data_IF_838116093518
#
_entry.id   IF_838116093518
#
_cell.length_a   1.000
_cell.length_b   1.000
_cell.length_c   1.000
_cell.angle_alpha   90.00
_cell.angle_beta   90.00
_cell.angle_gamma   90.00
#
_symmetry.space_group_name_H-M   'P 1'
#
loop_
_entity.id
_entity.type
_entity.pdbx_description
1 polymer ?
#
# COMPACT_ATOMS: atom_id res chain seq x y z
N UNK A 1 -57.78 -6.02 -10.37
CA UNK A 1 -56.85 -7.17 -10.95
C UNK A 1 -55.75 -6.18 -11.87
N UNK A 2 -54.74 -5.78 -10.33
CA UNK A 2 -53.82 -5.12 -10.64
C UNK A 2 -52.34 -5.93 -10.76
N UNK A 3 -51.80 -6.25 -11.78
CA UNK A 3 -50.78 -7.00 -12.27
C UNK A 3 -49.30 -5.77 -11.81
N UNK A 4 -49.15 -6.25 -10.35
CA UNK A 4 -47.43 -5.43 -10.29
C UNK A 4 -46.58 -6.13 -11.42
N UNK A 5 -46.27 -5.25 -12.14
CA UNK A 5 -44.90 -5.68 -13.32
C UNK A 5 -44.07 -5.22 -12.01
N UNK A 6 -43.31 -6.24 -11.52
CA UNK A 6 -42.11 -6.63 -11.45
C UNK A 6 -40.87 -6.20 -12.18
N UNK A 7 -40.95 -4.91 -12.44
CA UNK A 7 -39.41 -4.58 -13.23
C UNK A 7 -38.38 -4.89 -13.38
N UNK A 8 -38.27 -5.67 -13.75
CA UNK A 8 -36.82 -6.04 -14.20
C UNK A 8 -35.48 -5.67 -14.22
N UNK A 9 -34.97 -5.33 -13.31
CA UNK A 9 -34.41 -4.27 -12.90
C UNK A 9 -33.45 -4.77 -13.56
N UNK A 10 -32.43 -3.68 -14.29
CA UNK A 10 -30.91 -4.46 -15.20
C UNK A 10 -29.62 -4.54 -14.71
N UNK A 11 -28.38 -5.09 -14.88
CA UNK A 11 -27.48 -4.78 -13.83
C UNK A 11 -27.24 -3.85 -13.80
N UNK A 12 -26.79 -2.99 -14.87
CA UNK A 12 -27.02 -1.39 -15.25
C UNK A 12 -27.66 -0.72 -13.78
N UNK A 13 -28.85 -0.60 -14.23
CA UNK A 13 -29.92 0.32 -13.02
C UNK A 13 -29.29 -0.70 -11.42
N UNK A 14 -28.78 -2.01 -11.48
CA UNK A 14 -28.80 -2.09 -9.82
C UNK A 14 -27.31 -1.26 -9.60
N UNK A 15 -26.42 -1.39 -10.82
CA UNK A 15 -25.12 -0.18 -9.73
C UNK A 15 -25.08 0.73 -10.27
N UNK A 16 -26.20 1.57 -10.53
CA UNK A 16 -26.72 2.93 -10.51
C UNK A 16 -27.29 3.37 -9.11
N UNK A 17 -27.70 2.16 -8.81
CA UNK A 17 -28.46 2.26 -7.24
C UNK A 17 -27.88 2.34 -5.75
N UNK A 18 -26.95 1.47 -6.12
CA UNK A 18 -25.65 1.68 -5.30
C UNK A 18 -24.71 2.73 -4.98
N UNK A 19 -24.43 2.92 -3.64
CA UNK A 19 -23.97 4.34 -2.85
C UNK A 19 -22.41 4.29 -4.30
N UNK A 20 -22.39 5.54 -4.50
CA UNK A 20 -21.09 5.74 -5.73
C UNK A 20 -21.68 5.01 -7.13
N UNK A 21 -22.73 4.64 -7.24
CA UNK A 21 -23.10 4.09 -8.71
C UNK A 21 -23.48 5.19 -9.46
N UNK A 22 -24.17 6.15 -8.95
CA UNK A 22 -25.00 7.13 -9.44
C UNK A 22 -24.93 7.68 -10.86
N UNK A 23 -23.20 7.59 -11.23
CA UNK A 23 -22.57 8.67 -12.26
C UNK A 23 -22.32 7.56 -13.22
N UNK A 24 -22.24 6.11 -13.15
CA UNK A 24 -22.07 5.25 -14.52
C UNK A 24 -22.21 6.05 -15.61
N UNK A 25 -23.46 6.15 -16.05
CA UNK A 25 -23.86 6.81 -17.36
C UNK A 25 -22.86 7.49 -18.28
N UNK A 26 -22.24 8.41 -16.78
CA UNK A 26 -21.62 10.09 -17.20
C UNK A 26 -20.50 8.99 -18.12
N UNK A 27 -20.29 7.94 -18.31
CA UNK A 27 -19.00 7.41 -18.85
C UNK A 27 -19.02 7.24 -20.54
N UNK A 28 -18.45 8.29 -21.39
CA UNK A 28 -17.82 8.13 -22.69
C UNK A 28 -17.03 7.36 -22.76
N UNK A 29 -16.08 6.60 -21.64
CA UNK A 29 -14.94 5.44 -22.38
C UNK A 29 -13.35 6.54 -22.67
N UNK A 30 -13.63 8.02 -22.48
CA UNK A 30 -12.03 8.61 -23.03
C UNK A 30 -10.68 7.69 -22.64
N UNK A 31 -10.61 7.27 -21.38
CA UNK A 31 -9.46 6.43 -21.45
C UNK A 31 -8.02 6.94 -19.95
N UNK A 32 -8.68 8.34 -19.62
CA UNK A 32 -8.06 9.00 -18.72
C UNK A 32 -8.23 8.31 -17.47
N UNK A 33 -9.21 7.21 -17.09
CA UNK A 33 -8.46 6.64 -15.56
C UNK A 33 -7.50 5.61 -16.22
N UNK A 34 -7.40 5.16 -17.05
CA UNK A 34 -6.11 3.88 -17.38
C UNK A 34 -4.74 4.89 -17.40
N UNK A 35 -5.38 5.63 -17.99
CA UNK A 35 -3.38 6.24 -18.52
C UNK A 35 -2.78 6.95 -16.88
N UNK A 36 -3.75 7.81 -16.04
CA UNK A 36 -3.48 7.92 -14.91
C UNK A 36 -3.34 6.78 -13.96
N UNK A 37 -3.59 5.66 -14.00
CA UNK A 37 -3.67 4.81 -12.87
C UNK A 37 -2.37 3.83 -12.73
N UNK A 38 -2.03 4.04 -11.64
CA UNK A 38 -0.75 2.82 -11.70
C UNK A 38 -0.49 1.84 -11.47
N UNK A 39 -1.52 0.95 -11.10
CA UNK A 39 -1.96 -0.27 -11.54
C UNK A 39 -1.55 -0.95 -13.05
N UNK A 40 -1.94 -0.33 -13.89
CA UNK A 40 -1.53 -0.40 -15.18
C UNK A 40 -0.03 -0.66 -15.52
N UNK A 41 0.49 -0.04 -14.25
CA UNK A 41 2.18 -0.60 -14.92
C UNK A 41 2.59 -1.76 -14.46
N UNK A 42 1.89 -2.38 -13.31
CA UNK A 42 2.11 -3.69 -12.75
C UNK A 42 0.89 -4.61 -13.29
N UNK A 43 -0.01 -4.26 -14.13
CA UNK A 43 -1.18 -4.83 -14.57
C UNK A 43 -1.54 -4.54 -15.87
N UNK A 44 -1.29 -4.67 -17.23
CA UNK A 44 -1.16 -3.74 -18.41
C UNK A 44 -2.81 -4.44 -19.22
N UNK A 45 -3.61 -5.70 -18.15
CA UNK A 45 -4.84 -5.69 -18.51
C UNK A 45 -6.36 -5.05 -17.79
N UNK A 46 -5.38 -4.29 -16.09
CA UNK A 46 -6.29 -3.17 -15.64
C UNK A 46 -6.87 -1.91 -16.63
N UNK A 47 -8.43 -2.36 -16.94
CA UNK A 47 -8.88 -1.32 -17.66
C UNK A 47 -10.21 -1.10 -16.94
N UNK A 48 -10.69 -0.04 -16.45
CA UNK A 48 -11.72 0.28 -15.40
C UNK A 48 -13.10 0.94 -16.78
N UNK A 49 -12.50 1.06 -17.77
CA UNK A 49 -13.78 1.43 -18.95
C UNK A 49 -14.06 0.16 -19.67
N UNK A 50 -13.39 -1.13 -19.45
CA UNK A 50 -14.02 -2.46 -20.07
C UNK A 50 -14.99 -3.04 -18.63
N UNK A 51 -14.69 -2.80 -17.51
CA UNK A 51 -15.70 -3.03 -16.26
C UNK A 51 -16.99 -2.09 -16.80
N UNK A 52 -17.11 -0.70 -16.88
CA UNK A 52 -18.14 0.19 -16.94
C UNK A 52 -19.30 -0.43 -18.24
N UNK A 53 -18.16 -0.56 -18.92
CA UNK A 53 -18.61 -0.75 -20.44
C UNK A 53 -20.09 -2.46 -20.08
N UNK A 54 -18.96 -2.93 -19.66
CA UNK A 54 -19.44 -4.94 -19.28
C UNK A 54 -21.01 -4.60 -18.30
N UNK A 55 -20.76 -3.80 -17.28
CA UNK A 55 -21.86 -3.17 -16.68
C UNK A 55 -22.77 -2.76 -17.94
N UNK A 56 -23.02 -1.53 -18.23
CA UNK A 56 -23.61 -1.27 -19.74
C UNK A 56 -24.15 -1.95 -20.16
N UNK A 57 -23.60 -3.24 -20.64
CA UNK A 57 -24.36 -4.12 -21.70
C UNK A 57 -24.97 -5.50 -20.79
N UNK A 58 -25.27 -5.53 -19.05
CA UNK A 58 -25.94 -6.11 -18.73
C UNK A 58 -24.99 -7.32 -18.65
N UNK A 59 -23.61 -7.37 -18.77
CA UNK A 59 -22.49 -8.50 -18.70
C UNK A 59 -22.34 -9.01 -17.26
N UNK A 60 -22.57 -9.30 -16.43
CA UNK A 60 -22.83 -9.42 -15.18
C UNK A 60 -21.78 -10.29 -14.53
N UNK A 61 -21.96 -11.41 -15.09
CA UNK A 61 -20.59 -12.71 -14.71
C UNK A 61 -19.74 -12.22 -14.97
N UNK A 62 -19.77 -11.84 -16.13
CA UNK A 62 -17.80 -11.32 -16.76
C UNK A 62 -17.51 -9.95 -16.17
N UNK A 63 -18.46 -9.44 -15.30
CA UNK A 63 -18.00 -8.20 -14.64
C UNK A 63 -17.32 -8.66 -13.43
N UNK A 64 -17.65 -9.60 -12.74
CA UNK A 64 -17.63 -10.15 -11.50
C UNK A 64 -16.71 -11.01 -11.32
N UNK A 65 -16.54 -11.83 -12.63
CA UNK A 65 -14.94 -12.73 -12.53
C UNK A 65 -13.61 -11.88 -13.09
N UNK A 66 -14.03 -10.35 -13.12
CA UNK A 66 -12.92 -9.64 -13.89
C UNK A 66 -11.93 -9.10 -13.01
N UNK A 67 -10.53 -9.41 -12.97
CA UNK A 67 -9.83 -9.12 -11.42
C UNK A 67 -9.54 -7.39 -11.26
N UNK A 68 -9.97 -6.94 -12.71
CA UNK A 68 -9.94 -5.28 -12.77
C UNK A 68 -11.18 -4.44 -10.99
N UNK A 69 -12.20 -5.20 -11.10
CA UNK A 69 -12.80 -4.41 -9.91
C UNK A 69 -12.28 -4.71 -8.68
N UNK A 70 -11.07 -5.68 -8.17
CA UNK A 70 -10.53 -6.09 -6.81
C UNK A 70 -9.36 -5.10 -7.14
N UNK A 71 -8.74 -5.01 -8.02
CA UNK A 71 -7.47 -3.83 -8.52
C UNK A 71 -7.73 -2.38 -8.01
N UNK A 72 -9.02 -2.46 -7.95
CA UNK A 72 -8.69 -0.74 -7.74
C UNK A 72 -8.54 -0.47 -6.25
N UNK A 73 -7.65 0.54 -5.33
CA UNK A 73 -7.30 0.55 -4.41
C UNK A 73 -8.00 2.13 -3.95
N UNK A 74 -9.05 2.25 -4.52
CA UNK A 74 -9.45 3.62 -4.33
C UNK A 74 -8.39 4.93 -4.14
N UNK A 75 -7.69 5.28 -4.49
CA UNK A 75 -6.70 6.44 -4.57
C UNK A 75 -7.20 7.51 -5.03
N UNK A 76 -7.78 7.52 -6.29
CA UNK A 76 -8.76 8.81 -6.46
C UNK A 76 -7.71 9.81 -7.12
N UNK A 77 -6.64 9.14 -7.78
CA UNK A 77 -5.67 9.67 -8.27
C UNK A 77 -6.57 9.99 -10.36
N UNK A 78 -7.17 9.30 -10.31
CA UNK A 78 -7.40 9.39 -11.47
C UNK A 78 -8.94 10.18 -11.76
N UNK A 79 -9.72 10.93 -10.79
CA UNK A 79 -10.65 11.61 -10.59
C UNK A 79 -10.46 13.12 -10.88
N UNK A 80 -9.79 13.64 -10.73
CA UNK A 80 -9.34 15.28 -10.70
C UNK A 80 -9.52 15.60 -12.61
N UNK A 81 -8.80 14.33 -12.95
CA UNK A 81 -8.40 14.17 -14.77
C UNK A 81 -9.78 13.53 -15.24
N UNK A 82 -11.28 13.59 -14.60
CA UNK A 82 -11.91 12.49 -15.29
C UNK A 82 -12.77 14.25 -16.28
N UNK A 83 -13.15 13.90 -17.40
CA UNK A 83 -13.64 15.02 -17.99
C UNK A 83 -15.38 15.19 -17.85
N UNK A 84 -15.51 13.69 -17.46
CA UNK A 84 -17.14 13.94 -16.86
C UNK A 84 -17.29 13.63 -15.18
N UNK A 85 -16.14 13.84 -14.69
CA UNK A 85 -16.47 14.26 -13.21
C UNK A 85 -16.68 12.46 -12.43
N UNK A 86 -16.52 11.92 -12.94
CA UNK A 86 -16.83 10.22 -12.25
C UNK A 86 -15.76 9.82 -11.42
N UNK A 87 -16.21 9.41 -10.23
CA UNK A 87 -15.34 8.75 -9.28
C UNK A 87 -15.34 7.35 -9.84
N UNK A 88 -14.04 6.65 -10.32
CA UNK A 88 -14.17 5.30 -10.67
C UNK A 88 -14.06 5.00 -9.56
N UNK A 89 -13.64 4.73 -8.35
CA UNK A 89 -12.95 3.96 -7.13
C UNK A 89 -14.75 3.85 -6.60
N UNK A 90 -15.58 4.91 -6.52
CA UNK A 90 -16.89 4.50 -6.12
C UNK A 90 -17.79 3.59 -6.91
N UNK A 91 -17.73 3.61 -8.23
CA UNK A 91 -18.24 2.83 -8.90
C UNK A 91 -17.69 0.96 -8.94
N UNK A 92 -16.65 1.24 -8.65
CA UNK A 92 -15.97 0.03 -8.87
C UNK A 92 -16.21 -0.57 -6.82
N UNK A 93 -16.48 0.21 -5.84
CA UNK A 93 -16.86 -0.23 -4.84
C UNK A 93 -18.37 -0.81 -4.89
N UNK A 94 -19.06 -0.10 -5.56
CA UNK A 94 -20.41 -0.59 -5.89
C UNK A 94 -20.32 -1.89 -6.46
N UNK A 95 -19.84 -1.52 -7.42
CA UNK A 95 -20.27 -3.29 -8.00
C UNK A 95 -19.41 -4.18 -7.82
N UNK A 96 -18.45 -3.74 -6.39
CA UNK A 96 -17.64 -5.39 -5.63
C UNK A 96 -18.70 -5.52 -5.12
N UNK A 97 -19.78 -4.35 -4.05
CA UNK A 97 -20.60 -5.07 -3.09
C UNK A 97 -21.68 -5.66 -3.70
N UNK A 98 -22.01 -5.60 -4.78
CA UNK A 98 -23.04 -6.66 -5.82
C UNK A 98 -22.21 -7.84 -5.50
N UNK A 99 -21.15 -7.96 -6.16
CA UNK A 99 -19.76 -8.89 -6.16
C UNK A 99 -20.11 -9.69 -5.14
N UNK A 100 -19.82 -9.47 -3.89
CA UNK A 100 -19.86 -9.55 -3.00
C UNK A 100 -20.92 -10.56 -2.08
N UNK A 101 -22.19 -9.80 -2.45
CA UNK A 101 -23.60 -9.98 -2.10
C UNK A 101 -24.01 -11.32 -2.63
N UNK A 102 -23.15 -11.86 -4.14
CA UNK A 102 -23.74 -12.57 -4.86
C UNK A 102 -22.76 -13.95 -4.56
N UNK A 103 -21.74 -13.84 -3.59
CA UNK A 103 -20.75 -14.51 -3.33
C UNK A 103 -19.34 -14.45 -3.72
N UNK A 104 -19.27 -13.67 -5.09
CA UNK A 104 -17.79 -13.49 -5.23
C UNK A 104 -16.71 -13.07 -4.49
N UNK A 105 -15.56 -14.01 -4.33
CA UNK A 105 -14.55 -13.33 -3.50
C UNK A 105 -13.59 -12.50 -4.21
N UNK A 106 -12.74 -11.44 -3.46
CA UNK A 106 -11.76 -10.92 -3.88
C UNK A 106 -10.29 -11.96 -4.77
N UNK A 107 -10.21 -12.17 -5.55
CA UNK A 107 -8.44 -13.13 -5.72
C UNK A 107 -7.13 -12.10 -5.67
N UNK A 108 -6.80 -10.99 -4.72
CA UNK A 108 -6.26 -10.57 -4.59
C UNK A 108 -5.68 -11.14 -3.09
N UNK A 109 -4.59 -11.79 -2.70
CA UNK A 109 -3.77 -11.59 -1.54
C UNK A 109 -4.35 -10.68 -0.60
N UNK A 110 -4.61 -11.15 0.53
CA UNK A 110 -4.84 -10.01 2.11
C UNK A 110 -4.17 -10.45 3.21
N UNK A 111 -4.23 -9.75 4.00
CA UNK A 111 -4.13 -9.77 5.86
C UNK A 111 -4.43 -10.91 6.39
N UNK A 112 -3.38 -11.81 7.18
CA UNK A 112 -3.89 -13.00 7.50
C UNK A 112 -3.33 -12.21 9.02
N UNK A 113 -4.28 -12.90 10.04
CA UNK A 113 -4.24 -13.25 11.53
C UNK A 113 -3.83 -14.38 12.19
N UNK A 114 -2.74 -14.63 13.07
CA UNK A 114 -2.22 -14.99 13.40
C UNK A 114 -3.20 -15.06 14.95
N UNK A 115 -4.36 -15.80 15.21
CA UNK A 115 -5.72 -15.60 15.70
C UNK A 115 -4.57 -16.03 17.76
N UNK A 116 -4.00 -16.77 17.62
CA UNK A 116 -3.02 -17.33 19.10
C UNK A 116 -2.14 -15.66 19.48
N UNK A 117 -1.16 -15.75 18.72
CA UNK A 117 -0.65 -14.35 19.11
C UNK A 117 -1.45 -13.12 19.70
N UNK A 118 -2.37 -12.83 18.73
CA UNK A 118 -3.65 -11.77 18.61
C UNK A 118 -3.94 -11.26 20.06
N UNK A 119 -4.09 -10.29 20.72
CA UNK A 119 -4.84 -9.63 22.31
C UNK A 119 -6.04 -9.62 21.81
N UNK A 120 -6.74 -9.07 20.57
CA UNK A 120 -8.03 -8.17 20.21
C UNK A 120 -7.56 -6.67 20.61
N UNK A 121 -6.97 -6.05 20.72
CA UNK A 121 -6.36 -4.42 20.80
C UNK A 121 -6.89 -3.59 19.61
N UNK A 122 -7.88 -3.79 19.00
CA UNK A 122 -8.11 -2.94 18.04
C UNK A 122 -7.35 -1.89 16.63
N UNK A 123 -6.05 -2.27 17.26
CA UNK A 123 -5.12 -1.05 16.96
C UNK A 123 -5.17 -0.92 15.39
N UNK A 124 -5.23 -2.27 15.30
CA UNK A 124 -5.06 -2.76 13.27
C UNK A 124 -6.24 -2.31 12.40
N UNK A 125 -7.37 -2.50 13.35
CA UNK A 125 -8.97 -2.01 12.48
C UNK A 125 -8.83 -0.75 12.73
N UNK A 126 -8.08 0.47 13.78
CA UNK A 126 -7.95 1.77 13.49
C UNK A 126 -7.00 2.28 12.72
N UNK A 127 -5.80 1.77 12.23
CA UNK A 127 -4.84 1.84 11.11
C UNK A 127 -5.27 1.88 9.83
N UNK A 128 -6.50 0.95 9.41
CA UNK A 128 -7.00 0.64 8.46
C UNK A 128 -7.68 0.87 7.58
N UNK A 129 -7.06 1.88 6.03
CA UNK A 129 -7.50 3.31 5.58
C UNK A 129 -8.78 2.36 4.69
N UNK A 130 -9.16 0.65 4.97
CA UNK A 130 -9.76 0.37 4.30
C UNK A 130 -11.36 -0.07 5.02
N UNK A 131 -11.44 0.20 6.33
CA UNK A 131 -12.36 -0.90 7.08
C UNK A 131 -12.10 -2.05 6.98
N UNK A 132 -10.97 -2.65 6.37
CA UNK A 132 -10.81 -4.32 6.11
C UNK A 132 -10.78 -5.27 7.10
N UNK A 133 -10.27 -4.90 8.66
CA UNK A 133 -10.03 -5.17 9.98
C UNK A 133 -10.99 -4.99 10.57
N UNK A 134 -11.91 -6.01 11.59
CA UNK A 134 -12.95 -6.02 12.31
C UNK A 134 -12.44 -7.04 13.45
N UNK A 135 -12.64 -6.55 14.25
CA UNK A 135 -12.56 -7.14 15.76
C UNK A 135 -14.16 -8.84 16.10
N UNK A 136 -13.61 -9.63 16.23
CA UNK A 136 -14.70 -10.58 16.43
C UNK A 136 -14.23 -11.93 17.28
N UNK A 137 -15.25 -12.05 18.14
CA UNK A 137 -15.20 -13.12 19.16
C UNK A 137 -15.14 -14.57 18.56
N UNK A 138 -14.18 -15.31 19.05
CA UNK A 138 -13.75 -16.83 18.86
C UNK A 138 -13.76 -17.56 19.51
N UNK A 139 -13.71 -18.92 19.83
CA UNK A 139 -13.66 -19.83 20.71
C UNK A 139 -12.09 -20.37 20.05
N UNK A 140 -11.06 -20.23 21.05
CA UNK A 140 -9.96 -20.52 20.99
C UNK A 140 -9.47 -21.26 22.21
N UNK A 141 -8.51 -22.51 22.24
CA UNK A 141 -8.59 -23.16 23.26
C UNK A 141 -9.85 -23.52 24.23
N UNK A 142 -10.97 -23.38 24.04
CA UNK A 142 -12.26 -23.69 24.42
C UNK A 142 -12.20 -22.55 25.34
N UNK A 143 -12.01 -21.07 24.86
CA UNK A 143 -12.07 -19.94 25.84
C UNK A 143 -12.70 -18.79 24.79
N UNK A 144 -13.90 -18.11 25.09
CA UNK A 144 -13.58 -16.95 24.41
C UNK A 144 -13.20 -15.88 24.01
N UNK A 145 -12.28 -15.58 23.21
CA UNK A 145 -11.67 -14.71 23.06
C UNK A 145 -11.98 -13.54 21.67
N UNK A 146 -11.80 -12.52 22.17
CA UNK A 146 -11.35 -11.42 21.25
C UNK A 146 -10.38 -11.02 19.99
N UNK A 147 -10.66 -11.76 18.75
CA UNK A 147 -9.41 -11.62 17.66
C UNK A 147 -10.00 -10.93 16.22
N UNK A 148 -8.67 -10.16 15.89
CA UNK A 148 -9.08 -9.59 14.53
C UNK A 148 -9.44 -10.38 13.41
N UNK A 149 -10.14 -9.97 13.05
CA UNK A 149 -10.58 -10.95 11.46
C UNK A 149 -10.28 -9.56 10.14
N UNK A 150 -9.94 -10.23 8.82
CA UNK A 150 -9.77 -9.38 7.77
C UNK A 150 -11.17 -9.81 6.71
N UNK A 151 -11.49 -8.78 6.32
CA UNK A 151 -12.75 -8.97 5.35
C UNK A 151 -11.74 -8.78 3.73
N UNK A 152 -12.02 -10.30 3.27
CA UNK A 152 -10.97 -10.01 2.31
C UNK A 152 -11.69 -9.46 0.94
N UNK A 153 -12.91 -8.90 0.75
CA UNK A 153 -13.21 -8.04 -0.05
C UNK A 153 -12.51 -6.33 -0.26
N UNK A 154 -12.63 -6.06 0.97
CA UNK A 154 -11.75 -5.04 1.20
C UNK A 154 -10.47 -4.37 1.97
N UNK A 155 -9.35 -5.62 1.98
CA UNK A 155 -8.25 -5.47 2.20
C UNK A 155 -7.60 -5.53 0.35
N UNK A 156 -6.47 -4.38 1.04
CA UNK A 156 -5.61 -4.67 -0.42
C UNK A 156 -4.27 -4.32 -0.21
N UNK A 157 -4.20 -5.67 1.03
CA UNK A 157 -2.70 -6.05 1.33
C UNK A 157 -1.55 -4.71 1.50
N UNK A 158 -1.74 -3.77 1.95
CA UNK A 158 -0.86 -2.42 1.99
C UNK A 158 0.42 -2.79 3.45
N UNK A 159 -0.51 -3.41 4.21
CA UNK A 159 0.45 -3.70 5.28
C UNK A 159 0.73 -2.68 6.40
N UNK A 160 -0.12 -1.61 6.50
CA UNK A 160 -0.23 -0.94 7.56
C UNK A 160 -0.15 -1.59 9.14
N UNK A 161 -1.62 -2.20 8.83
CA UNK A 161 -1.97 -3.35 10.02
C UNK A 161 -0.72 -4.15 10.75
N UNK A 162 0.06 -4.59 9.68
CA UNK A 162 1.08 -5.83 10.02
C UNK A 162 2.25 -4.81 11.14
N UNK A 163 2.45 -3.86 10.22
CA UNK A 163 3.58 -2.70 11.31
C UNK A 163 2.87 -2.02 12.19
N UNK A 164 1.56 -2.21 12.08
CA UNK A 164 0.57 -1.64 13.67
C UNK A 164 0.51 -2.44 14.62
N UNK A 165 0.70 -3.99 14.45
CA UNK A 165 0.57 -4.73 15.50
C UNK A 165 1.48 -5.15 16.08
N UNK A 166 1.50 -4.66 17.63
CA UNK A 166 2.21 -4.44 18.75
C UNK A 166 2.98 -6.05 19.31
N UNK A 167 1.87 -7.22 18.51
CA UNK A 167 2.24 -8.47 18.72
C UNK A 167 2.84 -9.38 18.16
N UNK A 168 3.39 -8.65 16.57
CA UNK A 168 3.39 -9.40 15.39
C UNK A 168 2.72 -10.20 14.79
N UNK A 169 1.05 -10.16 15.45
CA UNK A 169 0.37 -11.20 15.13
C UNK A 169 -0.24 -11.09 13.22
N UNK A 170 -0.32 -9.51 12.83
CA UNK A 170 -0.62 -10.28 11.23
C UNK A 170 0.95 -9.86 10.18
N UNK A 171 0.10 -11.18 9.30
CA UNK A 171 1.63 -10.94 8.33
C UNK A 171 0.89 -10.45 6.47
N UNK A 172 0.97 -9.84 5.84
CA UNK A 172 1.12 -9.95 4.03
C UNK A 172 2.19 -10.74 3.85
N UNK A 173 1.42 -11.79 2.95
CA UNK A 173 2.26 -13.11 2.43
C UNK A 173 3.48 -12.81 1.80
N UNK A 174 3.63 -11.48 1.17
CA UNK A 174 5.24 -11.29 0.36
C UNK A 174 6.09 -10.09 1.32
N UNK A 175 5.41 -9.74 2.02
CA UNK A 175 5.69 -8.68 2.96
C UNK A 175 5.48 -8.76 4.72
N UNK A 176 5.55 -9.69 4.98
CA UNK A 176 6.18 -10.33 6.29
C UNK A 176 7.13 -9.85 7.10
N UNK A 177 7.00 -9.46 8.40
CA UNK A 177 8.22 -9.06 9.03
C UNK A 177 9.25 -9.99 8.80
N UNK A 178 9.39 -11.45 9.04
CA UNK A 178 10.69 -11.98 8.86
C UNK A 178 11.11 -11.82 7.04
N UNK A 179 10.18 -12.07 6.10
CA UNK A 179 10.65 -11.46 4.37
C UNK A 179 11.49 -10.50 4.52
N UNK A 180 10.57 -8.97 4.91
CA UNK A 180 11.69 -7.85 5.16
C UNK A 180 12.77 -8.10 5.80
N UNK A 181 12.57 -8.67 7.05
CA UNK A 181 13.99 -8.91 7.75
C UNK A 181 15.18 -9.49 7.01
N UNK A 182 14.59 -10.38 6.27
CA UNK A 182 15.54 -11.66 5.70
C UNK A 182 16.46 -10.13 4.42
N UNK A 183 15.38 -9.54 3.73
CA UNK A 183 15.56 -9.02 2.59
C UNK A 183 16.64 -7.59 3.06
N UNK A 184 16.84 -7.03 4.37
CA UNK A 184 18.05 -6.20 4.89
C UNK A 184 18.66 -7.20 5.05
N UNK A 185 18.93 -8.16 5.81
CA UNK A 185 20.10 -8.96 5.91
C UNK A 185 20.82 -9.73 4.82
N UNK A 186 19.90 -9.67 4.20
CA UNK A 186 20.36 -10.33 2.13
C UNK A 186 21.88 -9.71 1.68
N UNK A 187 22.80 -10.79 1.49
CA UNK A 187 23.67 -10.66 0.28
C UNK A 187 25.00 -9.97 1.59
N UNK A 188 24.99 -10.27 2.98
CA UNK A 188 26.21 -10.14 3.96
C UNK A 188 26.73 -8.25 3.61
N UNK A 189 26.24 -7.64 2.99
CA UNK A 189 26.44 -6.21 3.06
C UNK A 189 26.51 -5.68 4.41
N UNK A 190 26.06 -6.22 5.56
CA UNK A 190 25.89 -5.52 6.81
C UNK A 190 27.09 -6.12 7.64
N UNK A 191 27.96 -6.68 7.09
CA UNK A 191 29.69 -7.27 7.30
C UNK A 191 30.30 -5.94 7.70
N UNK A 192 31.05 -5.56 8.99
CA UNK A 192 31.41 -4.61 9.15
C UNK A 192 33.11 -4.79 8.35
N UNK A 193 33.13 -3.78 8.13
CA UNK A 193 34.28 -3.86 7.08
C UNK A 193 35.39 -2.60 7.35
N UNK A 194 36.72 -2.37 7.97
CA UNK A 194 37.60 -1.56 8.75
C UNK A 194 37.45 -0.64 7.30
N UNK A 195 37.13 0.77 7.70
CA UNK A 195 37.59 2.04 6.37
C UNK A 195 36.24 1.66 5.25
N UNK A 196 34.99 0.87 5.59
CA UNK A 196 33.75 0.38 4.25
C UNK A 196 33.58 1.94 4.21
N UNK A 197 32.95 2.06 3.24
CA UNK A 197 31.54 3.30 2.76
C UNK A 197 30.72 2.96 3.71
N UNK A 198 30.14 4.16 4.36
CA UNK A 198 28.54 4.59 5.12
C UNK A 198 27.56 3.50 4.39
N UNK A 199 27.11 2.57 5.11
CA UNK A 199 25.55 2.19 5.03
C UNK A 199 24.23 2.51 5.03
N UNK A 200 23.62 2.67 3.55
CA UNK A 200 22.35 3.11 3.73
C UNK A 200 21.58 2.06 3.23
N UNK A 201 20.19 1.99 4.35
CA UNK A 201 18.96 1.29 3.91
C UNK A 201 18.22 1.93 3.07
N UNK A 202 17.58 1.72 2.75
CA UNK A 202 16.56 2.09 1.76
C UNK A 202 15.12 1.52 1.50
N UNK A 203 14.04 2.11 2.09
CA UNK A 203 12.86 1.51 2.20
C UNK A 203 11.68 2.22 1.03
N UNK A 204 11.81 1.27 -0.30
CA UNK A 204 10.95 1.99 -1.17
C UNK A 204 9.87 1.60 -0.97
N UNK A 205 8.92 2.24 -1.61
CA UNK A 205 7.00 2.39 -1.51
C UNK A 205 7.08 1.33 -3.42
N UNK A 206 6.59 0.39 -3.33
CA UNK A 206 5.97 0.00 -4.81
C UNK A 206 5.71 0.87 -5.75
N UNK A 207 4.77 1.91 -5.38
CA UNK A 207 4.02 2.57 -5.84
C UNK A 207 5.04 4.15 -6.16
N UNK A 208 6.16 4.23 -5.72
CA UNK A 208 6.85 5.69 -6.18
C UNK A 208 7.59 5.36 -7.34
N UNK A 209 8.10 4.00 -8.14
CA UNK A 209 8.98 4.48 -9.32
C UNK A 209 7.86 4.42 -10.67
N UNK A 210 7.87 5.20 -11.39
CA UNK A 210 6.83 5.01 -12.26
C UNK A 210 7.94 5.33 -13.98
N UNK A 211 8.96 5.95 -14.15
CA UNK A 211 9.72 5.44 -14.96
C UNK A 211 10.55 4.31 -14.94
N UNK A 212 10.70 3.89 -16.48
CA UNK A 212 11.88 2.96 -16.62
C UNK A 212 13.18 3.28 -15.98
N UNK A 213 13.79 4.45 -16.66
CA UNK A 213 15.11 4.99 -16.36
C UNK A 213 15.30 4.83 -14.98
N UNK A 214 14.25 5.04 -13.73
CA UNK A 214 14.58 5.89 -12.57
C UNK A 214 14.74 4.18 -11.78
N UNK A 215 13.79 3.16 -12.30
CA UNK A 215 14.03 1.60 -11.75
C UNK A 215 15.54 0.58 -12.13
N UNK A 216 15.93 1.57 -13.35
CA UNK A 216 17.64 1.31 -14.02
C UNK A 216 18.17 1.54 -12.86
N UNK A 217 18.41 3.10 -12.55
CA UNK A 217 19.31 4.16 -12.00
C UNK A 217 19.27 3.36 -10.28
N UNK A 218 18.02 2.68 -9.91
CA UNK A 218 17.90 2.45 -8.46
C UNK A 218 18.65 0.70 -8.48
N UNK A 219 18.47 0.08 -9.76
CA UNK A 219 19.52 -1.07 -9.94
C UNK A 219 20.94 -0.88 -9.96
N UNK A 220 21.21 0.32 -10.36
CA UNK A 220 22.62 0.66 -10.29
C UNK A 220 23.35 1.12 -9.10
N UNK A 221 22.49 1.06 -8.24
CA UNK A 221 22.90 1.94 -6.90
C UNK A 221 24.42 1.07 -6.36
N UNK A 222 25.00 1.88 -5.41
CA UNK A 222 26.41 1.41 -5.36
C UNK A 222 26.01 -0.11 -3.65
N UNK A 223 27.61 -0.31 -4.08
CA UNK A 223 26.88 -1.85 -3.00
C UNK A 223 26.62 -1.72 -1.53
N UNK A 224 26.94 -0.38 -0.76
CA UNK A 224 26.92 -0.57 0.35
C UNK A 224 25.36 0.52 0.56
N UNK A 225 24.47 0.23 -0.42
CA UNK A 225 23.14 0.78 -0.55
C UNK A 225 22.39 -0.35 -0.67
N UNK A 226 21.33 -0.64 0.35
CA UNK A 226 20.22 -1.54 0.20
C UNK A 226 18.86 -0.62 -0.14
N UNK A 227 18.19 -1.38 -0.67
CA UNK A 227 17.01 -0.99 -1.45
C UNK A 227 15.83 -2.23 -0.84
N UNK A 228 14.78 -2.10 -0.29
CA UNK A 228 13.97 -2.90 0.06
C UNK A 228 12.53 -2.14 0.28
N UNK A 229 12.07 -2.99 -1.37
CA UNK A 229 10.63 -2.46 -1.74
C UNK A 229 9.90 -3.21 -0.82
N UNK A 230 8.74 -2.40 -0.28
CA UNK A 230 7.42 -2.75 0.36
C UNK A 230 6.00 -2.32 -0.75
N UNK A 231 5.20 -2.62 -0.17
CA UNK A 231 3.75 -2.53 -0.89
C UNK A 231 3.77 -0.90 -0.22
N UNK A 232 3.44 -0.49 0.53
CA UNK A 232 3.44 0.71 1.31
C UNK A 232 5.09 1.47 1.91
N UNK A 233 4.83 2.67 2.36
CA UNK A 233 5.60 3.45 3.19
C UNK A 233 5.11 2.79 4.20
N UNK A 234 3.50 2.97 4.44
CA UNK A 234 2.80 2.37 5.99
C UNK A 234 3.13 0.75 6.12
N UNK A 235 4.08 0.26 5.65
CA UNK A 235 4.31 -1.16 5.76
C UNK A 235 5.70 -0.72 6.93
N UNK A 236 6.54 0.14 6.74
CA UNK A 236 7.85 0.33 7.48
C UNK A 236 7.13 0.59 8.65
N UNK A 237 7.77 -0.56 9.41
CA UNK A 237 7.43 -0.55 10.78
C UNK A 237 8.95 -0.31 11.51
N UNK A 238 8.78 0.66 12.40
CA UNK A 238 9.99 1.49 13.42
C UNK A 238 10.44 0.77 13.62
N UNK A 239 10.50 -0.68 14.00
CA UNK A 239 11.94 -1.87 14.65
C UNK A 239 12.62 -2.27 13.39
N UNK A 240 12.30 -1.91 12.19
CA UNK A 240 13.36 -2.36 11.38
C UNK A 240 13.77 -1.01 10.90
N UNK A 241 13.71 -0.02 10.95
CA UNK A 241 14.79 1.12 11.09
C UNK A 241 15.46 1.23 12.53
N UNK A 242 15.25 1.17 13.25
CA UNK A 242 16.01 0.53 14.76
C UNK A 242 16.83 -0.31 14.79
N UNK A 243 16.60 -1.74 14.02
CA UNK A 243 17.65 -2.77 13.79
C UNK A 243 18.54 -2.43 12.79
N UNK A 244 17.92 -1.83 11.80
CA UNK A 244 18.97 -1.83 10.54
C UNK A 244 20.05 -0.56 11.49
N UNK A 245 20.31 0.51 11.83
CA UNK A 245 20.33 1.47 13.16
C UNK A 245 21.70 0.92 13.66
N UNK A 246 21.12 -0.30 14.79
CA UNK A 246 21.70 -1.06 15.84
C UNK A 246 23.04 -2.33 15.22
N UNK A 247 22.45 -2.61 13.26
CA UNK A 247 23.44 -3.48 12.48
C UNK A 247 24.26 -2.82 12.15
N UNK A 248 24.85 -1.08 12.56
CA UNK A 248 25.43 -0.57 11.52
C UNK A 248 25.79 0.10 10.68
N UNK A 249 23.64 0.29 10.18
CA UNK A 249 23.50 1.06 9.25
C UNK A 249 23.74 2.86 9.63
N UNK A 250 24.56 3.51 8.24
CA UNK A 250 24.73 4.87 9.03
C UNK A 250 23.36 5.62 9.04
N UNK A 251 22.64 5.31 7.89
CA UNK A 251 21.06 6.24 7.52
C UNK A 251 20.25 5.51 7.02
N UNK A 252 18.98 5.48 7.40
CA UNK A 252 17.59 4.61 6.72
C UNK A 252 16.81 5.78 6.32
N UNK A 253 16.34 5.84 4.72
CA UNK A 253 15.77 6.08 3.95
C UNK A 253 14.35 6.15 3.51
N UNK A 254 13.04 6.41 3.78
CA UNK A 254 11.93 5.90 3.90
C UNK A 254 11.31 6.49 2.60
N UNK A 255 10.70 6.16 1.62
CA UNK A 255 10.54 6.74 0.53
C UNK A 255 8.90 6.63 0.53
N UNK A 256 8.50 7.67 0.62
CA UNK A 256 6.59 7.17 0.49
C UNK A 256 6.08 8.18 -1.08
N UNK A 257 5.24 8.40 -1.08
CA UNK A 257 4.08 9.13 -2.67
C UNK A 257 3.82 10.95 -1.70
N UNK A 258 4.00 11.38 -2.54
CA UNK A 258 3.36 13.11 -2.44
C UNK A 258 2.30 12.43 -1.67
N UNK A 259 1.70 13.99 -0.65
CA UNK A 259 0.68 13.47 0.38
C UNK A 259 -0.60 14.18 -0.48
N UNK A 260 -1.65 13.47 -0.66
CA UNK A 260 -2.39 13.22 -1.60
C UNK A 260 -2.33 11.92 -2.61
N UNK A 261 -1.31 11.61 -3.01
CA UNK A 261 -1.05 10.80 -4.34
C UNK A 261 -0.88 9.40 -3.79
N UNK A 262 -0.98 9.06 -2.65
CA UNK A 262 -1.13 7.82 -2.01
C UNK A 262 -1.95 6.62 -2.50
N UNK A 263 -1.16 5.41 -3.11
CA UNK A 263 -1.94 4.73 -3.65
C UNK A 263 -2.96 3.88 -2.73
N UNK A 264 -2.44 4.04 -1.45
CA UNK A 264 -3.07 3.24 -0.42
C UNK A 264 -3.69 3.89 0.80
N UNK A 265 -4.50 5.53 -0.25
CA UNK A 265 -4.94 6.23 0.64
C UNK A 265 -4.19 7.08 1.74
N UNK A 266 -3.62 6.54 3.23
CA UNK A 266 -3.08 7.36 4.09
C UNK A 266 -2.16 6.62 4.50
N UNK A 267 -1.30 5.60 4.01
CA UNK A 267 -0.21 5.27 3.91
C UNK A 267 0.77 5.77 4.09
N UNK A 268 1.04 6.79 3.22
CA UNK A 268 2.34 8.05 2.90
C UNK A 268 2.12 8.62 4.56
N UNK A 269 0.99 9.11 4.96
CA UNK A 269 0.56 9.73 6.64
C UNK A 269 1.23 9.16 7.48
N UNK A 270 0.68 7.82 7.62
CA UNK A 270 1.13 6.82 8.66
C UNK A 270 2.42 6.84 8.63
N UNK A 271 3.28 6.75 7.61
CA UNK A 271 4.87 6.51 7.97
C UNK A 271 5.27 8.01 8.12
N UNK A 272 5.04 9.23 7.76
CA UNK A 272 5.42 10.55 7.90
C UNK A 272 5.28 10.31 9.39
N UNK A 273 4.28 9.93 9.86
CA UNK A 273 3.91 9.85 11.38
C UNK A 273 4.67 9.72 12.28
N UNK A 274 4.69 8.15 12.01
CA UNK A 274 5.92 7.78 12.49
C UNK A 274 7.16 7.56 12.25
N UNK A 275 7.45 8.21 11.30
CA UNK A 275 8.99 8.67 10.97
C UNK A 275 9.65 10.02 11.76
N UNK A 276 8.64 10.77 11.84
CA UNK A 276 8.70 12.03 12.42
C UNK A 276 8.26 11.94 14.20
N UNK A 277 7.58 10.80 14.48
CA UNK A 277 8.24 10.44 16.11
C UNK A 277 9.17 10.02 16.37
N UNK A 278 9.74 9.01 15.66
CA UNK A 278 11.20 8.67 15.71
C UNK A 278 12.06 9.41 15.74
N UNK A 279 11.99 10.26 14.68
CA UNK A 279 13.07 11.37 15.03
C UNK A 279 13.29 12.45 16.77
N UNK A 280 11.82 12.89 17.17
CA UNK A 280 11.69 13.17 18.28
C UNK A 280 11.90 12.36 18.95
N UNK A 281 11.82 11.24 19.27
CA UNK A 281 13.02 10.15 20.44
C UNK A 281 14.22 10.58 19.95
N UNK A 282 15.26 10.24 18.64
CA UNK A 282 16.19 10.41 18.83
C UNK A 282 17.16 11.49 19.08
N UNK A 283 15.89 13.33 19.16
CA UNK A 283 16.73 14.49 19.21
C UNK A 283 16.55 14.35 20.94
N UNK A 284 15.51 13.79 21.65
CA UNK A 284 15.56 13.46 22.97
C UNK A 284 16.80 13.06 23.67
N UNK A 285 17.25 11.83 23.47
CA UNK A 285 18.33 10.92 23.79
C UNK A 285 19.91 11.03 23.39
N UNK A 286 19.58 12.53 22.51
CA UNK A 286 21.00 12.95 21.89
C UNK A 286 21.80 12.13 20.67
N UNK A 287 20.62 11.43 19.90
CA UNK A 287 21.31 10.62 18.66
C UNK A 287 20.85 11.73 17.24
N UNK A 288 21.33 11.02 16.75
CA UNK A 288 21.64 12.17 15.44
C UNK A 288 20.11 11.80 14.54
N UNK A 289 18.90 12.93 14.61
CA UNK A 289 17.98 12.80 13.85
C UNK A 289 18.42 12.67 12.00
N UNK A 290 19.22 12.96 11.81
CA UNK A 290 19.49 12.69 10.11
C UNK A 290 19.73 11.39 9.95
N UNK A 291 20.42 10.35 10.75
CA UNK A 291 19.98 9.01 10.11
C UNK A 291 18.84 8.32 9.97
N UNK A 292 17.81 9.67 10.26
CA UNK A 292 16.37 8.46 9.76
C UNK A 292 16.06 10.04 8.92
N UNK A 293 15.59 9.16 7.51
CA UNK A 293 15.18 10.44 6.16
C UNK A 293 13.80 10.05 5.85
N UNK A 294 12.24 10.76 5.97
CA UNK A 294 11.52 10.38 5.28
C UNK A 294 11.62 11.41 4.10
N UNK A 295 11.19 10.69 2.76
CA UNK A 295 11.06 11.60 1.77
C UNK A 295 10.05 11.47 1.09
N UNK A 296 9.03 11.93 0.02
CA UNK A 296 7.88 12.14 -0.47
C UNK A 296 8.35 12.24 -1.98
N UNK A 297 7.76 11.41 -2.91
CA UNK A 297 8.06 11.15 -4.62
C UNK A 297 6.62 11.51 -4.89
N UNK A 298 6.70 12.76 -5.95
CA UNK A 298 5.08 12.95 -6.68
C UNK A 298 4.98 11.93 -7.92
N UNK A 299 3.82 11.97 -8.34
CA UNK A 299 3.74 11.18 -9.57
C UNK A 299 4.56 11.51 -10.78
N UNK A 300 4.95 12.68 -10.74
CA UNK A 300 5.77 13.51 -11.81
C UNK A 300 7.12 13.78 -11.75
N UNK A 301 7.58 13.44 -10.20
CA UNK A 301 8.81 13.47 -10.31
C UNK A 301 10.27 12.75 -10.73
N UNK A 302 10.41 12.59 -11.66
CA UNK A 302 11.33 11.31 -12.18
C UNK A 302 12.66 11.50 -12.26
N UNK A 303 13.42 10.75 -11.52
CA UNK A 303 14.99 11.09 -10.96
C UNK A 303 15.40 11.39 -9.67
N UNK A 304 13.82 11.55 -9.04
CA UNK A 304 13.67 12.14 -7.32
C UNK A 304 14.39 11.66 -6.76
N UNK A 305 14.30 10.24 -6.76
CA UNK A 305 14.54 9.11 -5.46
C UNK A 305 15.73 8.38 -5.59
N UNK A 306 16.44 8.53 -6.74
CA UNK A 306 18.21 8.13 -7.26
C UNK A 306 18.75 9.17 -6.92
N UNK A 307 18.64 10.21 -6.85
CA UNK A 307 18.90 11.81 -6.58
C UNK A 307 19.19 11.95 -5.48
N UNK A 308 18.21 11.60 -4.51
CA UNK A 308 18.44 11.54 -2.84
C UNK A 308 18.88 10.63 -2.14
N UNK A 309 18.89 9.94 -2.95
CA UNK A 309 20.27 8.55 -2.16
C UNK A 309 21.51 8.37 -2.56
N UNK A 310 21.76 9.44 -3.49
CA UNK A 310 23.13 9.63 -4.03
C UNK A 310 23.17 10.92 -3.50
N UNK A 311 22.67 11.69 -2.99
CA UNK A 311 23.47 12.88 -2.18
C UNK A 311 22.97 12.40 -0.85
N UNK A 312 22.44 11.79 -0.31
CA UNK A 312 22.52 11.41 1.44
C UNK A 312 24.04 10.31 1.65
N UNK A 313 23.96 9.63 0.29
CA UNK A 313 25.72 8.51 0.45
C UNK A 313 26.65 9.53 0.47
N UNK A 314 26.94 10.70 -0.30
CA UNK A 314 27.40 11.87 -0.29
C UNK A 314 27.72 12.78 1.06
N UNK A 315 26.35 12.84 1.72
CA UNK A 315 26.74 13.28 2.73
C UNK A 315 27.45 12.81 3.34
N UNK A 316 26.74 11.15 3.62
CA UNK A 316 27.21 11.02 5.03
C UNK A 316 29.01 10.51 4.99
N UNK A 317 29.29 10.50 3.75
CA UNK A 317 31.04 10.26 2.98
C UNK A 317 31.80 11.66 3.91
N UNK A 318 31.02 12.62 3.69
CA UNK A 318 31.78 14.00 3.93
C UNK A 318 31.63 14.49 5.46
N UNK A 319 30.61 14.10 6.27
CA UNK A 319 29.76 14.39 7.52
C UNK A 319 30.90 13.35 8.21
N UNK A 320 32.02 12.30 8.23
CA UNK A 320 32.58 11.08 8.79
C UNK A 320 32.39 10.76 9.61
N UNK A 321 31.07 10.56 9.16
CA UNK A 321 30.11 9.77 10.47
C UNK A 321 30.92 8.67 10.97
N UNK A 322 31.24 8.05 12.11
CA UNK A 322 32.01 6.90 12.59
C UNK A 322 31.07 5.78 12.39
N UNK A 323 32.14 5.15 10.96
CA UNK A 323 30.66 3.72 11.49
C UNK A 323 31.34 2.67 12.41
N UNK A 324 30.37 2.68 13.70
CA UNK A 324 30.45 1.80 14.26
C UNK A 324 30.83 -0.19 14.41
#
# INVERSE_FOLDING_TARGET
MEHAEKTVRSFKDEVMAEPGGQHLQRCYSCGTCVSMCLINQTCPDYNPRRILRMVMLDMRQETFENPTIWHCSSCDLCYPHCPQGIRISELMQAIKNIAVREGYESPLPTSQVDEEKCSGCDVCEKACPYGALSLVVKTIDGKERKVSQTNKALCMACGICAAACPLSAITVEDHSNEKIAARIQAGHWLKKTRGGEPKVLVFNCSWNLRAEDDRAAMAELPPNVRVVTVPCSGRVDPTFVLSALQAGVAAVLVAGCEPGQCHYKQGTRIAQGRMHTLRNMFEQVGLDTGRVRFVQIGTEERGRLPAMIMDLVAELKSARVPVA
#
